data_IF_744418476935
#
_entry.id   IF_744418476935
#
_cell.length_a   1.000
_cell.length_b   1.000
_cell.length_c   1.000
_cell.angle_alpha   90.00
_cell.angle_beta   90.00
_cell.angle_gamma   90.00
#
_symmetry.space_group_name_H-M   'P 1'
#
loop_
_entity.id
_entity.type
_entity.pdbx_description
1 polymer ?
#
# COMPACT_ATOMS: atom_id res chain seq x y z
N UNK A 1 18.13 8.05 -8.52
CA UNK A 1 18.24 7.82 -7.29
C UNK A 1 16.48 7.86 -6.65
N UNK A 2 16.76 6.66 -5.35
CA UNK A 2 15.51 6.32 -5.28
C UNK A 2 14.81 7.05 -3.95
N UNK A 3 13.96 7.76 -4.12
CA UNK A 3 12.76 8.22 -2.95
C UNK A 3 12.54 7.83 -2.28
N UNK A 4 13.15 8.18 -0.81
CA UNK A 4 11.99 6.92 0.51
C UNK A 4 11.10 8.14 0.74
N UNK A 5 10.00 7.75 1.32
CA UNK A 5 8.81 8.37 1.78
C UNK A 5 9.12 8.36 3.31
N UNK A 6 9.11 9.72 4.40
CA UNK A 6 9.58 9.57 5.04
C UNK A 6 8.06 9.98 6.04
N UNK A 7 8.49 9.85 7.62
CA UNK A 7 7.51 10.73 8.89
C UNK A 7 7.32 9.16 9.43
N UNK A 8 6.07 8.81 10.18
CA UNK A 8 6.04 7.94 10.96
C UNK A 8 5.11 6.68 10.72
N UNK A 9 5.99 5.88 9.38
CA UNK A 9 5.67 4.86 8.80
C UNK A 9 5.32 3.52 9.83
N UNK A 10 4.55 2.82 9.62
CA UNK A 10 3.79 1.23 10.56
C UNK A 10 3.90 0.29 9.78
N UNK A 11 5.25 -0.17 9.64
CA UNK A 11 5.27 -1.87 9.57
C UNK A 11 3.99 -2.69 9.89
N UNK A 12 3.57 -3.04 9.27
CA UNK A 12 1.98 -4.09 9.86
C UNK A 12 1.95 -5.25 9.06
N UNK A 13 2.56 -5.66 7.97
CA UNK A 13 2.78 -7.29 7.28
C UNK A 13 4.06 -7.12 6.75
N UNK A 14 5.28 -8.33 7.22
CA UNK A 14 6.47 -8.17 6.81
C UNK A 14 6.58 -8.64 5.22
N UNK A 15 7.64 -8.36 4.70
CA UNK A 15 8.03 -8.67 3.38
C UNK A 15 8.19 -7.48 2.27
N UNK A 16 9.28 -7.35 1.52
CA UNK A 16 9.61 -6.59 0.69
C UNK A 16 9.44 -7.10 -1.06
N UNK A 17 8.72 -6.15 -1.20
CA UNK A 17 7.86 -6.11 -3.04
C UNK A 17 8.11 -4.95 -3.75
N UNK A 18 8.52 -5.08 -5.25
CA UNK A 18 8.07 -4.19 -6.22
C UNK A 18 7.20 -3.93 -7.46
N UNK A 19 6.96 -3.11 -7.96
CA UNK A 19 5.76 -3.34 -8.81
C UNK A 19 5.33 -2.26 -8.96
N UNK A 20 4.32 -1.86 -9.70
CA UNK A 20 3.75 -0.72 -9.84
C UNK A 20 2.55 0.42 -9.27
N UNK A 21 2.51 1.25 -8.87
CA UNK A 21 1.84 1.77 -8.05
C UNK A 21 0.46 1.94 -8.88
N UNK A 22 -0.62 1.16 -7.93
CA UNK A 22 -2.01 2.39 -8.65
C UNK A 22 -2.80 3.30 -7.31
N UNK A 23 -2.57 4.24 -7.72
CA UNK A 23 -3.29 5.27 -6.47
C UNK A 23 -4.99 5.65 -6.94
N UNK A 24 -5.50 5.15 -5.94
CA UNK A 24 -6.80 4.61 -6.32
C UNK A 24 -7.40 5.42 -4.35
N UNK A 25 -8.40 6.33 -5.03
CA UNK A 25 -9.21 7.10 -4.09
C UNK A 25 -10.42 6.75 -3.65
N UNK A 26 -11.43 5.92 -4.92
CA UNK A 26 -12.58 5.67 -4.46
C UNK A 26 -12.36 4.03 -5.27
N UNK A 27 -13.11 3.37 -4.39
CA UNK A 27 -13.25 2.15 -4.51
C UNK A 27 -14.08 1.88 -6.41
N UNK A 28 -14.64 2.85 -6.14
CA UNK A 28 -15.71 2.37 -7.63
C UNK A 28 -14.43 2.85 -8.68
N UNK A 29 -13.57 3.35 -8.23
CA UNK A 29 -12.22 3.85 -9.91
C UNK A 29 -11.20 2.34 -9.77
N UNK A 30 -11.68 1.87 -9.14
CA UNK A 30 -10.57 0.68 -8.78
C UNK A 30 -10.13 0.06 -10.48
N UNK A 31 -9.28 -0.13 -10.54
CA UNK A 31 -8.78 -0.78 -11.97
C UNK A 31 -7.30 -1.34 -11.76
N UNK A 32 -7.30 -2.52 -11.22
CA UNK A 32 -6.11 -3.51 -10.67
C UNK A 32 -5.79 -4.17 -11.27
N UNK A 33 -4.89 -4.74 -11.79
CA UNK A 33 -4.33 -5.78 -12.94
C UNK A 33 -3.62 -6.48 -11.29
N UNK A 34 -3.46 -7.77 -11.91
CA UNK A 34 -2.56 -8.64 -10.96
C UNK A 34 -1.14 -8.42 -10.60
N UNK A 35 -0.59 -8.31 -9.05
CA UNK A 35 0.26 -7.67 -8.77
C UNK A 35 0.98 -6.66 -8.81
N UNK A 36 -0.21 -5.62 -8.70
CA UNK A 36 -0.03 -4.03 -8.35
C UNK A 36 -0.06 -3.89 -7.15
N UNK A 37 0.55 -2.71 -6.49
CA UNK A 37 0.03 -2.57 -5.45
C UNK A 37 -0.77 -1.54 -5.58
N UNK A 38 -1.24 -1.41 -4.49
CA UNK A 38 -2.69 -0.63 -4.06
C UNK A 38 -1.99 0.51 -3.06
N UNK A 39 -2.08 1.85 -3.70
CA UNK A 39 -1.66 2.75 -2.62
C UNK A 39 -3.22 3.91 -2.46
N UNK A 40 -3.33 3.90 -1.55
CA UNK A 40 -4.92 4.31 -0.91
C UNK A 40 -4.64 5.81 0.27
N UNK A 41 -5.73 6.44 0.33
CA UNK A 41 -6.03 6.95 1.74
C UNK A 41 -6.17 6.04 2.88
N UNK A 42 -7.45 4.99 2.78
CA UNK A 42 -7.48 4.06 3.91
C UNK A 42 -8.56 2.84 3.21
N UNK A 43 -8.85 1.67 3.54
CA UNK A 43 -9.76 1.33 3.31
C UNK A 43 -10.52 0.21 4.00
N UNK A 44 -11.65 -0.18 3.55
CA UNK A 44 -12.85 -0.66 4.29
C UNK A 44 -13.06 -1.99 3.98
N UNK A 45 -13.97 -2.36 4.98
CA UNK A 45 -14.15 -4.02 4.13
C UNK A 45 -14.84 -4.72 3.14
N UNK A 46 -15.36 -3.09 1.90
CA UNK A 46 -15.84 -3.24 0.87
C UNK A 46 -14.97 -3.30 0.20
N UNK A 47 -13.27 -3.10 0.46
CA UNK A 47 -12.41 -3.06 -0.53
C UNK A 47 -12.00 -4.55 -0.57
N UNK A 48 -12.07 -5.62 0.36
CA UNK A 48 -11.59 -6.81 0.21
C UNK A 48 -11.55 -7.16 -0.94
N UNK A 49 -12.32 -7.49 -1.47
CA UNK A 49 -12.10 -8.32 -3.12
C UNK A 49 -11.16 -8.19 -3.69
N UNK A 50 -10.62 -6.57 -3.41
CA UNK A 50 -9.17 -5.76 -4.49
C UNK A 50 -7.96 -6.77 -3.91
N UNK A 51 -7.86 -6.96 -2.62
CA UNK A 51 -6.95 -7.90 -1.97
C UNK A 51 -6.55 -8.91 -2.61
N UNK A 52 -6.89 -9.75 -3.23
CA UNK A 52 -6.52 -11.12 -4.23
C UNK A 52 -6.10 -11.01 -5.01
N UNK A 53 -5.87 -9.54 -5.48
CA UNK A 53 -5.10 -9.09 -6.94
C UNK A 53 -3.87 -8.84 -6.33
N UNK A 54 -3.82 -7.85 -5.36
CA UNK A 54 -3.00 -6.67 -5.38
C UNK A 54 -1.72 -7.23 -4.56
N UNK A 55 -0.34 -7.13 -4.75
CA UNK A 55 0.76 -7.79 -4.29
C UNK A 55 1.62 -6.91 -2.84
N UNK A 56 0.84 -5.47 -2.84
CA UNK A 56 1.18 -4.96 -1.62
C UNK A 56 0.08 -3.85 -1.22
N UNK A 57 0.72 -3.36 0.00
CA UNK A 57 -0.43 -2.33 0.35
C UNK A 57 0.32 -0.91 0.84
N UNK A 58 0.07 0.25 0.26
CA UNK A 58 -0.03 1.25 0.81
C UNK A 58 -0.81 2.26 1.55
N UNK A 59 -0.94 2.80 2.90
CA UNK A 59 -2.03 3.55 2.89
C UNK A 59 -1.93 4.93 3.69
N UNK A 60 -2.49 5.94 3.91
CA UNK A 60 -2.06 7.10 4.59
C UNK A 60 -2.38 7.07 5.47
N UNK A 61 -3.88 6.46 5.98
CA UNK A 61 -4.04 6.75 6.99
C UNK A 61 -4.27 5.21 7.55
N UNK A 62 -3.88 5.06 9.07
CA UNK A 62 -3.59 3.43 9.86
C UNK A 62 -3.09 3.13 10.84
N UNK A 63 -3.57 2.02 10.99
CA UNK A 63 -2.33 1.60 12.58
C UNK A 63 -2.36 0.04 12.27
N UNK A 64 -2.04 -0.58 13.64
CA UNK A 64 -1.53 -1.84 13.30
C UNK A 64 -3.11 -2.68 13.58
N UNK A 65 -4.28 -1.87 14.17
CA UNK A 65 -5.63 -2.98 14.06
C UNK A 65 -6.45 -2.40 12.97
N UNK A 66 -6.11 -1.46 12.07
CA UNK A 66 -7.16 -1.06 10.68
C UNK A 66 -7.34 -2.04 10.17
N UNK A 67 -8.75 -1.89 9.06
CA UNK A 67 -8.96 -2.68 8.00
C UNK A 67 -7.97 -3.44 7.10
N UNK A 68 -6.83 -2.65 6.49
CA UNK A 68 -6.20 -2.62 5.55
C UNK A 68 -4.83 -3.64 6.25
N UNK A 69 -4.41 -3.11 7.59
CA UNK A 69 -3.36 -3.83 8.14
C UNK A 69 -3.69 -5.22 8.58
N UNK A 70 -4.89 -5.38 8.87
CA UNK A 70 -5.47 -6.52 9.32
C UNK A 70 -5.69 -7.52 7.90
N UNK A 71 -5.98 -7.15 6.88
CA UNK A 71 -6.67 -8.07 5.69
C UNK A 71 -5.13 -7.96 5.00
N UNK A 72 -3.96 -7.57 4.98
CA UNK A 72 -2.49 -7.43 4.38
C UNK A 72 -1.88 -8.44 5.22
N UNK A 73 -2.13 -8.50 6.44
CA UNK A 73 -1.32 -9.81 7.51
C UNK A 73 -2.31 -11.04 7.37
N UNK A 74 -3.33 -11.04 7.02
CA UNK A 74 -4.08 -12.39 6.88
C UNK A 74 -3.58 -12.85 5.34
N UNK A 75 -3.30 -12.05 4.19
CA UNK A 75 -3.41 -12.41 3.19
C UNK A 75 -1.79 -12.21 2.65
N UNK A 76 -1.38 -12.18 3.82
CA UNK A 76 0.49 -11.95 2.94
C UNK A 76 1.20 -11.06 2.56
N UNK A 77 0.18 -10.00 2.56
CA UNK A 77 0.58 -8.59 1.80
C UNK A 77 1.86 -8.22 2.13
N UNK A 78 2.89 -7.77 1.79
CA UNK A 78 3.41 -6.45 2.07
C UNK A 78 2.69 -5.34 2.60
N UNK A 79 3.05 -4.48 3.38
CA UNK A 79 2.18 -3.36 3.55
C UNK A 79 3.20 -2.41 4.03
N UNK A 80 2.21 -1.13 4.56
CA UNK A 80 3.04 -0.23 5.02
C UNK A 80 1.64 0.97 5.39
N UNK A 81 1.74 1.37 6.25
CA UNK A 81 0.04 2.24 6.79
C UNK A 81 0.83 3.20 7.66
N UNK A 82 -0.17 4.68 7.52
CA UNK A 82 0.47 5.55 8.01
C UNK A 82 1.87 6.69 7.41
N UNK A 83 1.72 6.40 5.63
CA UNK A 83 2.54 7.07 5.29
C UNK A 83 1.91 8.50 4.28
N UNK A 84 2.86 9.04 5.46
CA UNK A 84 1.83 10.80 5.05
C UNK A 84 1.84 11.11 3.44
N UNK A 85 0.59 11.93 3.10
CA UNK A 85 0.70 12.16 1.37
C UNK A 85 0.99 10.79 0.53
N UNK A 86 1.09 9.58 0.95
CA UNK A 86 1.35 9.04 -0.24
C UNK A 86 0.75 8.92 -1.30
N UNK A 87 -1.08 9.31 -1.51
CA UNK A 87 -1.62 9.32 -2.75
C UNK A 87 -1.01 10.47 -3.51
N UNK A 88 -0.41 11.69 -2.73
CA UNK A 88 0.19 12.63 -3.87
C UNK A 88 1.46 12.58 -3.95
N UNK A 89 2.47 11.87 -3.43
CA UNK A 89 3.68 11.17 -3.47
C UNK A 89 4.23 10.76 -4.45
N UNK A 90 3.27 9.73 -4.32
CA UNK A 90 3.51 8.62 -5.42
C UNK A 90 2.52 8.78 -6.70
N UNK A 91 2.81 8.30 -7.96
CA UNK A 91 2.08 8.91 -8.82
C UNK A 91 1.81 7.63 -9.66
N UNK A 92 0.37 7.51 -9.85
CA UNK A 92 -0.24 6.70 -10.79
C UNK A 92 0.34 6.08 -11.43
N UNK A 93 0.62 4.30 -11.07
CA UNK A 93 1.65 4.06 -12.62
C UNK A 93 2.87 3.79 -12.38
N UNK A 94 3.62 4.61 -11.01
CA UNK A 94 4.77 4.36 -10.56
C UNK A 94 5.13 3.41 -10.30
N UNK A 95 6.96 2.83 -10.42
CA UNK A 95 7.33 1.70 -9.78
C UNK A 95 7.62 2.25 -8.45
N UNK A 96 7.52 1.18 -7.66
CA UNK A 96 7.60 1.50 -6.23
C UNK A 96 7.75 0.32 -5.56
N UNK A 97 8.75 0.45 -4.30
CA UNK A 97 9.23 -0.71 -3.17
C UNK A 97 8.71 -0.64 -2.18
N UNK A 98 7.91 -1.59 -1.63
CA UNK A 98 7.35 -1.72 -0.30
C UNK A 98 7.78 -2.56 0.54
N UNK A 99 8.97 -1.52 1.83
CA UNK A 99 9.69 -2.83 2.64
C UNK A 99 8.33 -2.66 3.69
N UNK A 100 7.61 -3.69 3.66
CA UNK A 100 6.69 -4.19 4.87
C UNK A 100 7.62 -4.79 6.23
N UNK A 101 8.74 -4.87 6.10
CA UNK A 101 9.39 -5.61 7.37
C UNK A 101 10.13 -4.20 7.53
N UNK A 102 10.55 -3.24 7.45
CA UNK A 102 11.22 -2.31 8.11
C UNK A 102 10.37 -1.20 8.15
N UNK A 103 8.87 -0.90 7.44
CA UNK A 103 8.36 0.34 7.35
C UNK A 103 8.43 1.44 6.32
N UNK A 104 8.74 1.30 5.32
CA UNK A 104 9.13 2.67 4.15
C UNK A 104 8.49 1.89 2.68
N UNK A 105 8.70 3.53 2.51
CA UNK A 105 8.48 2.99 0.57
C UNK A 105 9.08 3.81 -0.12
N UNK A 106 9.89 2.93 -0.98
CA UNK A 106 11.10 4.02 -2.29
C UNK A 106 9.85 3.93 -3.33
N UNK A 107 10.20 5.03 -3.77
CA UNK A 107 9.82 5.42 -5.03
C UNK A 107 11.38 5.30 -6.15
N UNK A 108 11.03 4.76 -6.90
CA UNK A 108 12.37 4.13 -7.78
C UNK A 108 12.22 4.48 -8.82
#
# INVERSE_FOLDING_TARGET
MALILGGVNIPVSSGVIEGRARVILHMEDADLEEGDILVTSFTDPSWTPLFVSIKGLVTEVGGLMTHGAVIAREYGLPAVVNVENATRLINDGQRIRVNGTEGYVEIL
#
